data_IF_570106682150
#
_entry.id   IF_570106682150
#
_cell.length_a   1.000
_cell.length_b   1.000
_cell.length_c   1.000
_cell.angle_alpha   90.00
_cell.angle_beta   90.00
_cell.angle_gamma   90.00
#
_symmetry.space_group_name_H-M   'P 1'
#
loop_
_entity.id
_entity.type
_entity.pdbx_description
1 polymer ?
#
# COMPACT_ATOMS: atom_id res chain seq x y z
N UNK A 1 -16.91 -1.23 -22.29
CA UNK A 1 -15.09 -1.70 -22.40
C UNK A 1 -14.43 -1.06 -21.56
N UNK A 2 -14.32 -1.47 -20.35
CA UNK A 2 -13.46 -0.73 -19.17
C UNK A 2 -12.46 -1.42 -18.67
N UNK A 3 -12.11 -2.78 -19.13
CA UNK A 3 -11.71 -3.83 -18.25
C UNK A 3 -9.77 -3.81 -18.57
N UNK A 4 -9.45 -2.69 -19.29
CA UNK A 4 -8.00 -2.41 -19.67
C UNK A 4 -7.54 -1.51 -18.41
N UNK A 5 -8.36 -0.38 -18.16
CA UNK A 5 -7.58 0.70 -16.94
C UNK A 5 -7.36 0.33 -16.08
N UNK A 6 -8.57 -0.97 -14.93
CA UNK A 6 -8.38 -1.32 -14.07
C UNK A 6 -7.48 -2.71 -13.81
N UNK A 7 -7.12 -3.27 -14.37
CA UNK A 7 -5.62 -3.85 -14.65
C UNK A 7 -4.35 -3.14 -14.64
N UNK A 8 -4.06 -2.15 -15.30
CA UNK A 8 -3.14 -1.56 -15.50
C UNK A 8 -2.88 -0.22 -14.19
N UNK A 9 -3.89 0.54 -13.37
CA UNK A 9 -4.17 0.80 -12.37
C UNK A 9 -4.00 -0.34 -11.25
N UNK A 10 -4.51 -1.42 -11.34
CA UNK A 10 -3.99 -2.56 -9.86
C UNK A 10 -2.47 -3.15 -9.90
N UNK A 11 -2.03 -2.89 -11.34
CA UNK A 11 -0.39 -3.44 -11.86
C UNK A 11 0.16 -2.40 -11.20
N UNK A 12 0.18 -0.77 -11.23
CA UNK A 12 0.76 0.31 -11.11
C UNK A 12 0.36 0.72 -9.09
N UNK A 13 -0.79 0.49 -8.52
CA UNK A 13 -0.88 -0.18 -6.97
C UNK A 13 -0.18 -0.41 -6.34
N UNK A 14 -0.04 -1.98 -7.09
CA UNK A 14 0.73 -2.62 -6.52
C UNK A 14 2.78 -2.90 -6.94
N UNK A 15 3.29 -2.18 -7.77
CA UNK A 15 4.82 -1.67 -8.06
C UNK A 15 4.85 -0.15 -7.38
N UNK A 16 4.01 0.68 -7.02
CA UNK A 16 4.15 1.56 -6.29
C UNK A 16 4.58 1.30 -4.91
N UNK A 17 3.42 0.68 -4.08
CA UNK A 17 3.61 -0.40 -2.63
C UNK A 17 4.98 -0.61 -2.61
N UNK A 18 5.37 -1.96 -4.13
CA UNK A 18 6.66 -2.31 -3.62
C UNK A 18 7.68 -1.58 -3.29
N UNK A 19 7.83 -0.39 -4.28
CA UNK A 19 8.91 0.72 -4.03
C UNK A 19 8.95 0.99 -2.62
N UNK A 20 7.88 1.10 -1.99
CA UNK A 20 7.84 2.30 -0.31
C UNK A 20 8.16 0.62 0.42
N UNK A 21 8.01 -0.35 0.22
CA UNK A 21 8.10 -1.43 0.86
C UNK A 21 9.25 -2.26 0.63
N UNK A 22 10.51 -2.14 0.33
CA UNK A 22 11.15 -3.43 -0.59
C UNK A 22 11.40 -4.35 0.35
N UNK A 23 11.87 -4.27 1.41
CA UNK A 23 12.12 -5.74 2.35
C UNK A 23 10.72 -6.24 2.81
N UNK A 24 9.56 -6.23 2.50
CA UNK A 24 8.29 -6.37 2.58
C UNK A 24 7.69 -7.15 1.24
N UNK A 25 8.50 -6.99 0.03
CA UNK A 25 7.71 -6.94 -1.45
C UNK A 25 6.53 -7.94 -1.01
N UNK A 26 7.09 -9.18 -0.89
CA UNK A 26 6.49 -10.45 -0.73
C UNK A 26 5.09 -10.32 -0.04
N UNK A 27 5.40 -10.22 0.95
CA UNK A 27 4.02 -9.86 2.22
C UNK A 27 3.45 -8.67 1.46
N UNK A 28 3.73 -7.70 1.03
CA UNK A 28 2.63 -6.28 0.26
C UNK A 28 2.04 -7.48 -0.80
N UNK A 29 2.59 -7.69 -2.03
CA UNK A 29 1.93 -8.90 -2.90
C UNK A 29 1.00 -9.82 -2.31
N UNK A 30 1.14 -10.58 -1.33
CA UNK A 30 0.01 -11.12 -1.11
C UNK A 30 -1.05 -10.89 -0.33
N UNK A 31 -0.86 -9.14 0.54
CA UNK A 31 -1.90 -8.62 1.47
C UNK A 31 -2.70 -7.95 -0.01
N UNK A 32 -2.03 -7.28 -1.04
CA UNK A 32 -2.85 -6.94 -1.88
C UNK A 32 -3.92 -8.02 -2.92
N UNK A 33 -3.36 -9.02 -2.91
CA UNK A 33 -3.98 -10.27 -3.67
C UNK A 33 -5.24 -10.98 -2.62
N UNK A 34 -5.34 -10.84 -1.09
CA UNK A 34 -6.11 -11.53 -0.21
C UNK A 34 -6.95 -10.88 0.95
N UNK A 35 -6.22 -9.03 0.74
CA UNK A 35 -7.06 -8.24 1.65
C UNK A 35 -7.50 -6.83 0.85
N UNK A 36 -8.87 -7.13 0.61
CA UNK A 36 -9.18 -5.73 -0.01
C UNK A 36 -9.25 -4.49 0.04
N UNK A 37 -8.74 -4.36 1.61
CA UNK A 37 -9.03 -3.38 2.52
C UNK A 37 -7.33 -2.59 1.95
N UNK A 38 -6.44 -3.38 2.31
CA UNK A 38 -5.39 -3.40 1.70
C UNK A 38 -4.78 -3.24 0.09
N UNK A 39 -5.84 -3.39 -0.44
CA UNK A 39 -5.47 -3.50 -1.90
C UNK A 39 -6.29 -2.23 -2.24
N UNK A 40 -7.41 -1.59 -1.66
CA UNK A 40 -7.92 0.07 -1.41
C UNK A 40 -6.65 0.86 -1.42
N UNK A 41 -6.21 0.48 -0.24
CA UNK A 41 -4.81 1.53 0.77
C UNK A 41 -3.74 1.42 -0.61
N UNK A 42 -2.99 0.24 -1.70
CA UNK A 42 -2.26 0.66 -2.60
C UNK A 42 -2.92 1.06 -3.60
N UNK A 43 -3.89 1.08 -4.00
CA UNK A 43 -4.81 2.12 -4.80
C UNK A 43 -4.59 3.64 -4.74
N UNK A 44 -4.96 4.01 -3.50
CA UNK A 44 -4.98 5.22 -2.82
C UNK A 44 -3.55 6.03 -2.82
N UNK A 45 -2.85 5.03 -2.25
CA UNK A 45 -1.17 5.22 -2.48
C UNK A 45 -0.71 5.64 -3.71
N UNK A 46 -0.97 4.50 -4.70
CA UNK A 46 -0.77 5.15 -5.93
C UNK A 46 -1.41 6.91 -6.40
N UNK A 47 -2.35 6.55 -6.48
CA UNK A 47 -3.25 8.13 -7.13
C UNK A 47 -2.75 9.05 -6.22
N UNK A 48 -2.33 8.98 -4.65
CA UNK A 48 -1.12 9.77 -3.94
C UNK A 48 -0.06 10.71 -4.64
N UNK A 49 0.89 9.25 -4.97
CA UNK A 49 2.20 9.60 -5.30
C UNK A 49 2.34 10.11 -6.58
N UNK A 50 1.32 9.83 -7.86
CA UNK A 50 0.70 10.30 -9.01
C UNK A 50 0.62 11.63 -8.33
N UNK A 51 -0.53 12.42 -7.60
CA UNK A 51 -0.69 13.42 -7.40
C UNK A 51 0.17 14.32 -7.22
N UNK A 52 1.13 13.75 -5.93
CA UNK A 52 2.55 14.38 -5.44
C UNK A 52 3.24 14.76 -6.80
N UNK A 53 4.08 13.95 -7.70
CA UNK A 53 5.12 13.84 -9.04
C UNK A 53 4.14 14.86 -9.87
N UNK A 54 2.67 14.76 -9.82
CA UNK A 54 2.29 16.09 -10.57
C UNK A 54 2.38 17.66 -9.67
N UNK A 55 2.17 17.63 -8.61
CA UNK A 55 2.41 18.88 -7.91
C UNK A 55 4.27 18.99 -7.99
N UNK A 56 5.21 18.65 -8.30
CA UNK A 56 6.27 18.82 -8.33
C UNK A 56 6.08 19.82 -9.88
N UNK A 57 5.46 18.80 -10.39
CA UNK A 57 5.78 19.73 -11.93
C UNK A 57 5.13 21.42 -12.12
N UNK A 58 4.38 21.62 -10.97
CA UNK A 58 3.59 23.15 -10.99
C UNK A 58 4.43 24.21 -10.67
N UNK A 59 3.79 25.66 -10.95
CA UNK A 59 5.27 26.53 -10.56
C UNK A 59 5.55 26.23 -8.90
N UNK A 60 6.32 26.61 -8.70
CA UNK A 60 6.83 27.42 -7.01
C UNK A 60 5.65 28.07 -6.50
N UNK A 61 4.82 28.83 -6.84
CA UNK A 61 4.13 29.56 -5.97
C UNK A 61 2.46 28.73 -5.59
N UNK A 62 2.72 27.72 -5.97
CA UNK A 62 1.97 26.66 -5.71
C UNK A 62 2.34 25.41 -5.55
N UNK A 63 3.52 24.89 -5.55
CA UNK A 63 4.20 23.82 -5.51
C UNK A 63 4.18 22.94 -4.06
N UNK A 64 5.06 24.78 -3.41
CA UNK A 64 5.36 23.88 -2.10
C UNK A 64 4.10 24.07 -1.19
N UNK A 65 2.81 24.69 -1.14
CA UNK A 65 1.61 24.22 -0.39
C UNK A 65 0.95 22.86 -0.83
N UNK A 66 1.10 22.58 -2.51
CA UNK A 66 0.27 21.30 -2.62
C UNK A 66 1.11 19.89 -2.25
N UNK A 67 2.68 20.35 -2.53
CA UNK A 67 3.29 19.05 -2.16
C UNK A 67 3.35 18.73 -0.64
N UNK A 68 3.33 19.77 0.32
CA UNK A 68 3.03 19.42 1.60
C UNK A 68 1.82 18.79 1.89
N UNK A 69 0.50 19.30 1.61
CA UNK A 69 -0.50 18.50 1.38
C UNK A 69 -0.44 16.75 1.05
N UNK A 70 0.10 17.01 -0.18
CA UNK A 70 0.09 15.31 -0.80
C UNK A 70 0.92 14.36 0.00
N UNK A 71 2.24 14.98 0.36
CA UNK A 71 3.09 14.46 0.87
C UNK A 71 2.60 14.35 2.45
N UNK A 72 2.32 15.28 3.14
CA UNK A 72 1.64 14.16 3.80
C UNK A 72 -0.15 12.81 3.96
N UNK A 73 -0.69 12.94 3.01
CA UNK A 73 -1.54 12.38 2.56
C UNK A 73 -0.99 10.77 1.91
N UNK A 74 0.43 10.26 1.81
CA UNK A 74 1.10 9.87 1.57
C UNK A 74 1.78 9.08 2.62
N UNK A 75 2.25 9.79 3.10
CA UNK A 75 2.68 9.40 5.20
C UNK A 75 2.18 9.03 5.68
N UNK A 76 0.71 9.45 5.71
CA UNK A 76 -0.47 8.69 6.69
C UNK A 76 -0.39 7.54 5.84
N UNK A 77 -1.40 7.46 4.52
CA UNK A 77 -1.06 5.81 4.03
C UNK A 77 -0.10 4.92 4.28
N UNK A 78 1.19 5.63 4.12
CA UNK A 78 2.08 4.67 4.60
C UNK A 78 2.32 4.01 5.83
N UNK A 79 1.67 5.08 6.73
CA UNK A 79 1.63 4.42 8.42
C UNK A 79 0.83 3.09 8.50
N UNK A 80 -0.74 3.60 7.78
CA UNK A 80 -2.06 2.74 7.55
C UNK A 80 -1.19 1.40 7.07
N UNK A 81 -0.37 1.52 6.24
CA UNK A 81 -0.13 0.42 5.73
C UNK A 81 1.09 -0.19 6.13
N UNK A 82 1.74 0.02 7.03
CA UNK A 82 2.83 -0.44 7.91
C UNK A 82 2.10 -1.06 9.12
N UNK A 83 1.26 -0.46 9.29
CA UNK A 83 0.14 -0.58 10.70
C UNK A 83 -0.40 -2.56 10.12
N UNK A 84 -1.21 -2.33 9.17
CA UNK A 84 -1.77 -3.24 8.28
C UNK A 84 -0.41 -4.71 8.20
N UNK A 85 0.72 -4.12 7.51
CA UNK A 85 1.29 -5.20 7.33
C UNK A 85 2.25 -6.18 8.64
N UNK A 86 1.80 -5.03 10.00
CA UNK A 86 2.26 -5.60 11.22
C UNK A 86 1.39 -6.81 11.76
N UNK A 87 0.43 -6.31 11.59
CA UNK A 87 -1.34 -6.68 12.58
C UNK A 87 -1.18 -8.41 11.36
N UNK A 88 -1.00 -8.09 10.12
CA UNK A 88 -0.62 -9.69 9.25
C UNK A 88 0.00 -10.28 9.69
N UNK A 89 1.35 -9.96 9.65
CA UNK A 89 2.54 -10.55 10.91
C UNK A 89 2.12 -11.34 11.99
N UNK A 90 1.92 -10.46 12.74
CA UNK A 90 1.20 -10.95 14.36
C UNK A 90 0.02 -12.12 13.76
N UNK A 91 -1.03 -12.08 13.02
CA UNK A 91 -2.24 -13.00 12.80
C UNK A 91 -1.48 -14.66 11.98
N UNK A 92 -0.06 -14.03 11.34
CA UNK A 92 0.38 -15.48 10.64
C UNK A 92 1.20 -16.20 11.71
N UNK A 93 1.98 -15.43 12.63
CA UNK A 93 2.57 -15.64 14.17
C UNK A 93 1.67 -16.48 15.10
N UNK A 94 0.15 -16.11 15.45
CA UNK A 94 -0.84 -16.89 16.15
C UNK A 94 -1.10 -18.10 15.39
N UNK A 95 -1.38 -18.18 14.02
CA UNK A 95 -1.91 -19.26 13.55
C UNK A 95 -0.75 -20.69 13.42
N UNK A 96 0.30 -20.30 13.72
CA UNK A 96 1.90 -21.00 14.20
C UNK A 96 1.51 -21.68 15.45
N UNK A 97 0.86 -21.17 16.18
CA UNK A 97 0.76 -21.52 17.62
C UNK A 97 -0.34 -22.81 18.06
N UNK A 98 -1.20 -23.06 17.47
CA UNK A 98 -1.86 -23.96 17.32
C UNK A 98 -1.91 -25.21 16.90
N UNK A 99 -1.00 -26.15 17.11
CA UNK A 99 -0.80 -27.93 16.75
C UNK A 99 -0.03 -28.46 17.61
N UNK A 100 -0.54 -28.30 19.28
CA UNK A 100 -0.20 -29.53 19.70
C UNK A 100 -1.16 -30.67 19.83
N UNK A 101 -0.44 -32.15 18.96
CA UNK A 101 -1.65 -33.12 19.31
C UNK A 101 -1.58 -33.80 20.78
N UNK A 102 -3.14 -33.26 20.90
CA UNK A 102 -3.97 -34.37 21.98
C UNK A 102 -3.78 -35.84 21.90
N UNK A 103 -2.79 -36.58 22.13
CA UNK A 103 -2.85 -37.98 21.81
C UNK A 103 -3.81 -38.76 23.52
N UNK A 104 -4.14 -39.99 22.87
CA UNK A 104 -5.41 -40.54 23.56
C UNK A 104 -5.28 -40.45 24.63
#
# INVERSE_FOLDING_TARGET
MASGESGSTYRSALETAETYFPDQARLVQRLFYVNEAFHSMCEDLAAAAEALARAEQLPEAIKELRRLEYAGLVDALLKEMREAISQSKIVVLRRSTVTGPKSP
#
